data_IF_358001698282
#
_entry.id   IF_358001698282
#
_cell.length_a   1.000
_cell.length_b   1.000
_cell.length_c   1.000
_cell.angle_alpha   90.00
_cell.angle_beta   90.00
_cell.angle_gamma   90.00
#
_symmetry.space_group_name_H-M   'P 1'
#
loop_
_entity.id
_entity.type
_entity.pdbx_description
1 polymer ?
#
# COMPACT_ATOMS: atom_id res chain seq x y z
N UNK A 1 19.80 19.21 -9.83
CA UNK A 1 18.94 18.07 -9.63
C UNK A 1 19.19 17.30 -11.13
N UNK A 2 19.02 17.54 -12.13
CA UNK A 2 19.55 16.48 -13.49
C UNK A 2 21.02 16.23 -13.37
N UNK A 3 21.60 16.75 -12.52
CA UNK A 3 22.86 15.94 -12.52
C UNK A 3 23.18 15.27 -11.11
N UNK A 4 22.28 14.81 -10.41
CA UNK A 4 21.79 13.46 -9.42
C UNK A 4 21.06 12.60 -9.73
N UNK A 5 21.06 12.52 -11.33
CA UNK A 5 19.84 11.42 -11.74
C UNK A 5 20.11 10.45 -11.79
N UNK A 6 20.24 8.94 -11.50
CA UNK A 6 20.71 7.87 -11.85
C UNK A 6 19.88 6.96 -12.73
N UNK A 7 20.82 6.32 -14.07
CA UNK A 7 19.64 5.20 -14.71
C UNK A 7 19.33 5.73 -15.89
N UNK A 8 18.93 5.03 -17.42
CA UNK A 8 18.73 5.43 -18.35
C UNK A 8 17.46 5.68 -19.14
N UNK A 9 17.18 6.01 -20.22
CA UNK A 9 16.03 5.83 -20.71
C UNK A 9 15.86 5.67 -22.28
N UNK A 10 15.67 4.30 -22.79
CA UNK A 10 16.16 4.65 -24.52
C UNK A 10 14.79 5.50 -25.19
N UNK A 11 13.67 5.06 -24.66
CA UNK A 11 12.44 5.27 -25.32
C UNK A 11 11.78 6.69 -24.71
N UNK A 12 12.55 7.81 -24.08
CA UNK A 12 11.79 8.96 -23.51
C UNK A 12 11.00 9.90 -24.25
N UNK A 13 9.55 9.52 -24.15
CA UNK A 13 8.72 10.71 -25.30
C UNK A 13 8.51 12.05 -24.89
N UNK A 14 9.21 12.43 -23.45
CA UNK A 14 9.36 13.44 -22.64
C UNK A 14 10.52 13.63 -21.76
N UNK A 15 11.06 14.79 -21.69
CA UNK A 15 12.02 14.94 -20.71
C UNK A 15 11.79 15.42 -18.97
N UNK A 16 12.96 14.57 -18.12
CA UNK A 16 11.98 14.64 -16.78
C UNK A 16 12.74 15.80 -16.44
N UNK A 17 11.65 17.03 -16.26
CA UNK A 17 12.48 17.96 -15.62
C UNK A 17 12.48 18.24 -13.98
N UNK A 18 11.30 17.40 -13.34
CA UNK A 18 11.33 17.99 -11.77
C UNK A 18 11.10 16.62 -10.70
N UNK A 19 11.78 16.16 -9.71
CA UNK A 19 12.32 15.34 -8.73
C UNK A 19 10.63 15.26 -8.45
N UNK A 20 9.80 16.38 -8.69
CA UNK A 20 8.40 16.53 -8.26
C UNK A 20 7.41 15.63 -9.16
N UNK A 21 7.90 15.53 -10.17
CA UNK A 21 7.37 14.52 -11.43
C UNK A 21 7.43 13.06 -11.29
N UNK A 22 8.60 12.81 -10.44
CA UNK A 22 8.46 11.79 -10.53
C UNK A 22 7.37 11.32 -8.65
N UNK A 23 6.97 11.93 -8.09
CA UNK A 23 5.83 12.05 -6.47
C UNK A 23 4.80 11.46 -6.94
N UNK A 24 4.06 11.84 -7.82
CA UNK A 24 2.47 10.82 -7.92
C UNK A 24 2.26 9.19 -8.75
N UNK A 25 3.67 9.38 -9.55
CA UNK A 25 3.39 8.02 -9.96
C UNK A 25 4.19 7.52 -10.44
N UNK A 26 5.19 6.12 -10.34
CA UNK A 26 5.96 5.94 -10.17
C UNK A 26 5.42 4.88 -11.92
N UNK A 27 6.05 5.72 -13.09
CA UNK A 27 6.06 5.45 -14.15
C UNK A 27 7.03 6.73 -14.96
N UNK A 28 8.54 5.95 -15.19
CA UNK A 28 9.13 6.44 -16.29
C UNK A 28 10.56 5.48 -16.13
N UNK A 29 10.24 4.64 -17.14
CA UNK A 29 11.58 4.56 -17.84
C UNK A 29 13.19 4.30 -17.55
N UNK A 30 13.09 3.78 -16.60
CA UNK A 30 14.68 3.63 -15.78
C UNK A 30 15.92 4.68 -15.32
N UNK A 31 15.03 5.93 -15.10
CA UNK A 31 15.63 6.91 -13.96
C UNK A 31 15.07 6.80 -13.17
N UNK A 32 15.90 7.03 -12.27
CA UNK A 32 15.85 7.50 -10.59
C UNK A 32 16.61 8.31 -9.85
N UNK A 33 16.63 8.89 -8.74
CA UNK A 33 17.65 9.03 -7.93
C UNK A 33 17.59 8.79 -6.30
N UNK A 34 18.96 9.26 -6.01
CA UNK A 34 19.14 8.00 -4.69
C UNK A 34 18.59 7.94 -3.71
N UNK A 35 18.27 7.51 -2.75
CA UNK A 35 17.28 7.97 -1.85
C UNK A 35 17.99 8.81 -0.82
N UNK A 36 19.53 8.87 -0.29
CA UNK A 36 19.94 9.61 0.59
C UNK A 36 20.14 11.40 -0.17
N UNK A 37 20.11 11.01 -1.24
CA UNK A 37 19.82 12.64 -2.71
C UNK A 37 18.62 12.98 -2.65
N UNK A 38 17.32 12.34 -1.82
CA UNK A 38 16.17 13.17 -2.11
C UNK A 38 16.33 14.39 -1.14
N UNK A 39 16.40 15.67 -1.30
CA UNK A 39 15.82 16.42 -0.21
C UNK A 39 14.70 16.44 0.68
N UNK A 40 13.63 16.14 0.00
CA UNK A 40 12.31 15.14 0.16
C UNK A 40 12.36 13.56 0.94
N UNK A 41 13.20 13.42 1.31
CA UNK A 41 13.09 11.81 2.17
C UNK A 41 12.41 12.10 3.15
N UNK A 42 12.70 12.99 3.80
CA UNK A 42 11.66 13.50 5.50
C UNK A 42 10.47 13.44 5.08
N UNK A 43 9.75 13.11 4.11
CA UNK A 43 8.60 13.45 3.36
C UNK A 43 8.00 11.43 4.19
N UNK A 44 8.48 10.87 3.97
CA UNK A 44 8.49 9.62 4.40
C UNK A 44 8.02 9.39 6.13
N UNK A 45 8.52 10.48 7.17
CA UNK A 45 8.65 10.30 7.88
C UNK A 45 7.38 11.37 8.51
N UNK A 46 6.91 12.07 7.86
CA UNK A 46 4.97 12.51 7.83
C UNK A 46 4.38 11.33 8.41
N UNK A 47 3.24 11.94 9.16
CA UNK A 47 2.04 11.11 9.52
C UNK A 47 1.51 10.60 8.37
N UNK A 48 1.41 11.16 7.53
CA UNK A 48 0.71 10.92 6.17
C UNK A 48 0.99 9.93 5.12
N UNK A 49 0.10 9.27 4.45
CA UNK A 49 0.63 8.40 3.43
C UNK A 49 0.77 9.51 2.18
N UNK A 50 1.91 9.38 1.75
CA UNK A 50 2.17 10.50 0.41
C UNK A 50 1.48 10.55 -0.81
N UNK A 51 0.72 9.17 -1.36
CA UNK A 51 -0.01 9.35 -2.47
C UNK A 51 -1.22 9.36 -2.46
N UNK A 52 -1.91 10.35 -0.92
CA UNK A 52 -2.86 10.64 -0.50
C UNK A 52 -3.00 11.90 0.36
N UNK A 53 -1.72 12.71 0.03
CA UNK A 53 -1.50 14.19 0.65
C UNK A 53 -2.34 15.01 -0.52
N UNK A 54 -2.69 14.75 -1.90
CA UNK A 54 -3.47 15.92 -2.58
C UNK A 54 -5.03 16.28 -2.26
N UNK A 55 -5.71 14.77 -2.40
CA UNK A 55 -6.54 13.94 -1.90
C UNK A 55 -6.93 14.71 -0.37
N UNK A 56 -6.26 14.58 0.41
CA UNK A 56 -6.07 15.18 1.73
C UNK A 56 -6.12 16.45 2.43
N UNK A 57 -5.45 17.37 1.26
CA UNK A 57 -5.46 18.65 0.95
C UNK A 57 -6.88 19.50 0.48
N UNK A 58 -7.48 18.57 -0.46
CA UNK A 58 -8.78 18.86 -1.98
C UNK A 58 -10.15 18.54 -0.23
N UNK A 59 -10.00 17.25 0.24
CA UNK A 59 -11.18 17.28 1.18
C UNK A 59 -10.88 17.95 2.70
N UNK A 60 -10.01 18.29 2.73
CA UNK A 60 -9.86 19.78 4.08
C UNK A 60 -9.98 20.78 3.49
N UNK A 61 -9.78 21.51 2.53
CA UNK A 61 -10.42 22.58 2.14
C UNK A 61 -11.63 22.66 1.45
N UNK A 62 -12.27 21.30 1.35
CA UNK A 62 -13.57 21.33 1.02
C UNK A 62 -14.62 21.05 2.99
N UNK A 63 -14.16 20.26 3.07
CA UNK A 63 -15.21 19.94 4.27
C UNK A 63 -15.09 20.61 5.88
N UNK A 64 -13.73 21.09 6.00
CA UNK A 64 -13.58 22.28 6.45
C UNK A 64 -14.74 23.66 6.69
N UNK A 65 -14.43 24.27 5.38
CA UNK A 65 -15.49 25.39 5.05
C UNK A 65 -16.72 24.64 5.47
N UNK A 66 -17.34 23.91 4.81
CA UNK A 66 -18.46 23.40 4.54
C UNK A 66 -18.84 22.93 6.25
N UNK A 67 -18.07 22.53 7.19
CA UNK A 67 -18.80 22.17 8.67
C UNK A 67 -18.69 23.86 9.74
N UNK A 68 -17.95 24.34 8.96
CA UNK A 68 -18.03 25.53 9.53
C UNK A 68 -19.56 26.28 9.20
N UNK A 69 -19.89 26.15 7.86
CA UNK A 69 -21.09 27.27 7.16
C UNK A 69 -22.13 26.36 8.10
N UNK A 70 -22.15 25.08 8.49
CA UNK A 70 -22.85 24.17 8.72
C UNK A 70 -23.05 24.70 10.33
N UNK A 71 -22.22 24.69 11.19
CA UNK A 71 -21.92 25.33 12.67
C UNK A 71 -22.52 26.90 12.27
N UNK A 72 -22.07 28.40 11.46
CA UNK A 72 -22.92 28.92 11.81
C UNK A 72 -24.68 29.02 10.99
N UNK A 73 -25.25 27.91 10.86
CA UNK A 73 -26.45 28.01 9.66
C UNK A 73 -27.27 27.24 11.46
N UNK A 74 -26.36 25.95 12.00
CA UNK A 74 -26.78 26.22 13.12
C UNK A 74 -27.33 27.11 14.35
N UNK A 75 -26.00 27.76 14.21
CA UNK A 75 -26.17 29.10 15.69
C UNK A 75 -27.39 30.02 14.78
N UNK A 76 -27.20 30.96 13.61
CA UNK A 76 -28.46 31.74 12.90
C UNK A 76 -29.16 31.61 12.81
N UNK A 77 -30.05 29.76 12.39
CA UNK A 77 -30.87 29.72 11.46
C UNK A 77 -31.48 29.54 12.58
N UNK A 78 -30.78 27.55 12.39
CA UNK A 78 -32.14 26.40 13.37
C UNK A 78 -30.96 25.36 13.79
N UNK A 79 -30.92 25.31 15.22
CA UNK A 79 -30.14 24.35 15.69
C UNK A 79 -30.20 22.74 15.29
N UNK A 80 -31.39 22.28 13.82
CA UNK A 80 -30.98 21.07 13.36
C UNK A 80 -30.09 20.75 12.48
N UNK A 81 -29.32 22.21 11.93
CA UNK A 81 -27.95 22.07 10.75
C UNK A 81 -26.82 21.94 11.47
N UNK A 82 -26.92 21.83 13.28
CA UNK A 82 -25.84 20.77 13.79
C UNK A 82 -25.22 19.42 13.45
N UNK A 83 -26.44 19.15 13.12
CA UNK A 83 -26.27 17.62 12.53
C UNK A 83 -25.66 17.24 11.20
N UNK A 84 -25.57 18.73 10.13
CA UNK A 84 -24.81 18.75 9.09
C UNK A 84 -23.34 18.81 9.61
N UNK A 85 -22.96 19.80 10.72
CA UNK A 85 -21.66 19.71 11.37
C UNK A 85 -20.98 18.75 11.99
N UNK A 86 -21.58 17.96 12.78
CA UNK A 86 -21.58 17.12 13.43
C UNK A 86 -20.82 15.90 12.54
N UNK A 87 -21.81 15.74 10.83
CA UNK A 87 -22.31 14.91 10.00
C UNK A 87 -20.40 14.97 9.20
N UNK A 88 -20.21 16.46 8.70
CA UNK A 88 -18.87 17.04 8.26
C UNK A 88 -17.70 17.03 8.89
N UNK A 89 -17.34 17.13 10.15
CA UNK A 89 -16.96 16.96 11.02
C UNK A 89 -16.13 15.21 11.30
N UNK A 90 -17.18 14.65 11.37
CA UNK A 90 -16.48 13.23 12.00
C UNK A 90 -16.25 12.82 10.28
N UNK A 91 -16.70 13.34 9.05
CA UNK A 91 -16.11 12.94 7.59
C UNK A 91 -14.89 13.59 7.35
N UNK A 92 -14.25 14.65 8.21
CA UNK A 92 -12.87 15.09 8.28
C UNK A 92 -11.91 14.39 8.90
N UNK A 93 -12.48 14.27 10.04
CA UNK A 93 -11.73 12.89 11.09
C UNK A 93 -11.57 11.70 10.34
N UNK A 94 -12.47 10.98 9.78
CA UNK A 94 -12.48 9.90 8.91
C UNK A 94 -11.21 10.11 7.76
N UNK A 95 -11.66 11.18 6.63
CA UNK A 95 -10.30 11.57 5.64
C UNK A 95 -8.36 11.28 6.48
N UNK A 96 -8.75 12.33 7.66
CA UNK A 96 -7.30 12.74 8.04
C UNK A 96 -6.70 10.88 8.73
N UNK A 97 -8.06 10.11 8.85
CA UNK A 97 -7.53 8.96 9.93
C UNK A 97 -7.13 8.04 8.52
N UNK A 98 -7.90 8.03 6.88
CA UNK A 98 -7.89 6.83 6.00
C UNK A 98 -6.15 7.31 5.66
N UNK A 99 -5.76 8.56 5.37
CA UNK A 99 -4.58 9.32 4.59
C UNK A 99 -3.32 8.75 5.77
N UNK A 100 -3.79 8.24 7.19
CA UNK A 100 -2.56 8.30 7.62
C UNK A 100 -1.49 6.86 7.80
N UNK A 101 -0.30 7.23 7.92
CA UNK A 101 0.79 6.56 7.87
C UNK A 101 1.61 6.49 9.47
N UNK A 102 1.29 5.96 10.29
CA UNK A 102 1.60 6.21 11.51
C UNK A 102 3.45 5.62 11.04
N UNK A 103 4.50 5.76 12.12
CA UNK A 103 5.82 5.31 12.01
C UNK A 103 5.64 4.11 12.57
N UNK A 104 6.17 3.01 12.49
CA UNK A 104 6.45 1.81 12.39
C UNK A 104 7.88 1.05 13.05
N UNK A 105 7.92 0.38 14.11
CA UNK A 105 8.75 -0.62 14.07
C UNK A 105 9.02 -2.17 12.88
N UNK A 106 9.98 -2.04 12.51
CA UNK A 106 10.39 -3.34 11.57
C UNK A 106 11.23 -3.86 12.16
N UNK A 107 10.55 -5.58 12.68
CA UNK A 107 11.50 -6.24 13.19
C UNK A 107 12.37 -6.81 12.47
N UNK A 108 13.86 -7.16 13.51
CA UNK A 108 14.98 -7.27 12.61
C UNK A 108 15.63 -8.98 12.59
N UNK A 109 14.26 -9.95 12.83
CA UNK A 109 14.79 -11.40 13.15
C UNK A 109 15.13 -11.57 11.62
N UNK A 110 16.37 -12.84 11.37
CA UNK A 110 16.16 -13.41 10.17
C UNK A 110 15.34 -14.99 10.14
N UNK A 111 15.07 -14.86 8.97
CA UNK A 111 13.77 -15.94 8.15
C UNK A 111 12.58 -15.69 8.34
N UNK A 112 12.50 -14.32 8.90
CA UNK A 112 11.13 -13.92 8.85
C UNK A 112 9.87 -13.20 7.36
N UNK A 113 8.88 -13.25 7.64
CA UNK A 113 8.10 -12.63 6.67
C UNK A 113 7.06 -11.65 7.48
N UNK A 114 6.86 -10.40 7.42
CA UNK A 114 6.23 -9.67 8.19
C UNK A 114 4.85 -9.40 7.23
N UNK A 115 3.68 -8.67 7.42
CA UNK A 115 2.35 -8.23 6.76
C UNK A 115 2.77 -7.29 5.76
N UNK A 116 2.59 -7.53 4.87
CA UNK A 116 2.51 -6.42 3.68
C UNK A 116 1.24 -5.37 4.20
N UNK A 117 0.41 -5.58 4.77
CA UNK A 117 -0.48 -4.86 5.15
C UNK A 117 -1.11 -4.44 6.65
N UNK A 118 -2.20 -3.44 6.65
CA UNK A 118 -2.82 -3.35 8.38
C UNK A 118 -4.21 -4.23 7.88
N UNK A 119 -4.55 -4.98 8.47
CA UNK A 119 -5.93 -5.62 7.78
C UNK A 119 -6.11 -6.90 9.05
N UNK A 120 -6.99 -7.44 8.67
CA UNK A 120 -6.65 -9.10 9.30
C UNK A 120 -6.80 -10.06 8.36
N UNK A 121 -6.36 -10.90 8.55
CA UNK A 121 -6.30 -12.31 8.23
C UNK A 121 -7.85 -13.19 7.54
N UNK A 122 -7.54 -13.36 6.20
CA UNK A 122 -8.81 -13.76 5.91
C UNK A 122 -8.03 -15.37 5.56
N UNK A 123 -7.33 -15.62 4.80
CA UNK A 123 -6.64 -16.88 4.53
C UNK A 123 -5.19 -17.22 4.67
N UNK A 124 -5.25 -18.38 5.19
CA UNK A 124 -3.82 -19.32 5.14
C UNK A 124 -3.47 -20.68 4.42
N UNK A 125 -3.32 -20.93 3.32
CA UNK A 125 -3.73 -22.13 2.62
C UNK A 125 -2.14 -22.16 1.77
N UNK A 126 -1.75 -23.33 0.75
CA UNK A 126 -1.42 -23.33 -0.31
C UNK A 126 -1.97 -23.69 -1.52
N UNK A 127 -1.48 -22.71 -2.61
CA UNK A 127 -2.07 -22.58 -3.73
C UNK A 127 -0.98 -22.85 -4.78
N UNK A 128 -1.50 -23.77 -6.17
CA UNK A 128 -0.69 -23.34 -7.01
C UNK A 128 -0.39 -22.26 -7.92
N UNK A 129 0.66 -21.56 -7.83
CA UNK A 129 0.80 -20.10 -8.51
C UNK A 129 2.09 -19.89 -9.64
N UNK A 130 1.43 -19.61 -10.66
CA UNK A 130 2.25 -19.71 -11.59
C UNK A 130 3.48 -18.61 -11.56
N UNK A 131 4.64 -19.52 -12.28
CA UNK A 131 6.21 -18.60 -11.62
C UNK A 131 6.67 -18.92 -10.28
N UNK A 132 5.66 -19.03 -9.02
CA UNK A 132 6.51 -19.90 -8.23
C UNK A 132 6.06 -21.51 -7.84
N UNK A 133 5.03 -22.21 -8.35
CA UNK A 133 4.79 -23.63 -8.32
C UNK A 133 3.84 -23.28 -6.73
N UNK A 134 3.92 -24.41 -6.16
CA UNK A 134 3.35 -24.35 -4.65
C UNK A 134 3.60 -23.47 -4.21
N UNK A 135 2.72 -22.50 -3.87
CA UNK A 135 3.00 -21.34 -3.02
C UNK A 135 2.04 -21.90 -1.25
N UNK A 136 2.71 -21.21 -0.76
CA UNK A 136 1.77 -21.01 1.14
C UNK A 136 1.32 -19.03 0.53
N UNK A 137 -0.11 -18.90 0.32
CA UNK A 137 -0.66 -17.79 0.28
C UNK A 137 -1.36 -17.07 2.00
N UNK A 138 -0.85 -16.37 2.20
CA UNK A 138 -0.97 -15.31 3.04
C UNK A 138 -2.24 -14.22 2.94
N UNK A 139 -3.79 -13.88 2.94
CA UNK A 139 -4.54 -12.93 2.57
C UNK A 139 -5.52 -12.16 3.47
N UNK A 140 -4.67 -11.24 3.51
CA UNK A 140 -5.48 -9.94 4.54
C UNK A 140 -6.26 -8.97 4.06
N UNK A 141 -7.34 -8.89 4.42
CA UNK A 141 -8.43 -7.23 4.34
C UNK A 141 -8.48 -6.79 5.44
N UNK A 142 -7.91 -5.56 4.02
CA UNK A 142 -7.86 -4.08 4.92
C UNK A 142 -9.28 -3.58 4.57
N UNK A 143 -9.91 -3.30 6.08
CA UNK A 143 -11.34 -2.21 5.95
C UNK A 143 -10.66 -0.98 5.42
N UNK A 144 -12.17 -0.03 5.70
CA UNK A 144 -11.58 1.27 5.71
C UNK A 144 -10.94 2.20 6.71
N UNK A 145 -10.79 1.66 7.75
CA UNK A 145 -10.63 2.11 8.80
C UNK A 145 -9.32 1.83 8.99
N UNK A 146 -8.50 0.83 8.75
CA UNK A 146 -6.78 0.56 8.70
C UNK A 146 -6.22 1.61 7.78
N UNK A 147 -4.47 1.58 7.94
CA UNK A 147 -3.82 2.08 7.33
C UNK A 147 -3.99 1.52 5.89
N UNK A 148 -3.53 1.86 5.01
CA UNK A 148 -4.05 1.82 3.47
C UNK A 148 -2.32 1.67 2.82
N UNK A 149 -1.93 1.95 3.17
CA UNK A 149 -0.23 2.18 3.05
C UNK A 149 -0.07 0.42 2.76
N UNK A 150 1.18 0.21 1.72
CA UNK A 150 1.40 -1.06 2.15
C UNK A 150 2.90 -1.10 2.28
N UNK A 151 3.56 -2.27 2.70
CA UNK A 151 4.96 -2.33 2.93
C UNK A 151 5.48 -3.71 2.17
N UNK A 152 6.51 -3.75 2.30
CA UNK A 152 7.27 -5.25 1.48
C UNK A 152 7.44 -6.03 2.81
N UNK A 153 6.78 -7.11 2.67
CA UNK A 153 6.72 -8.09 3.87
C UNK A 153 8.55 -8.66 3.75
N UNK A 154 8.83 -8.99 3.02
CA UNK A 154 11.08 -9.29 3.65
C UNK A 154 11.72 -8.56 2.50
N UNK A 155 12.76 -8.42 2.36
CA UNK A 155 13.96 -7.52 1.50
C UNK A 155 14.03 -8.43 0.54
N UNK A 156 13.97 -7.73 -0.74
CA UNK A 156 13.96 -8.28 -2.33
C UNK A 156 14.45 -7.52 -3.19
N UNK A 157 14.43 -7.59 -4.41
CA UNK A 157 14.92 -7.15 -5.94
C UNK A 157 13.79 -7.41 -6.49
N UNK A 158 12.74 -5.95 -6.92
CA UNK A 158 11.80 -6.64 -7.69
C UNK A 158 12.37 -6.54 -9.33
N UNK A 159 11.21 -8.07 -9.76
CA UNK A 159 11.08 -8.54 -11.07
C UNK A 159 10.55 -8.55 -11.84
N UNK A 160 9.48 -8.26 -11.62
CA UNK A 160 8.01 -7.89 -12.46
C UNK A 160 7.03 -7.19 -11.76
N UNK A 161 6.59 -6.28 -12.23
CA UNK A 161 5.27 -5.43 -12.28
C UNK A 161 3.93 -5.44 -13.04
N UNK A 162 3.27 -6.10 -12.70
CA UNK A 162 2.10 -6.76 -13.58
C UNK A 162 0.61 -5.90 -13.18
N UNK A 163 -0.21 -5.53 -14.02
CA UNK A 163 -1.22 -4.49 -13.68
C UNK A 163 -2.15 -5.49 -14.56
N UNK A 164 -3.95 -5.56 -13.82
CA UNK A 164 -4.38 -6.69 -14.27
C UNK A 164 -5.86 -5.34 -14.03
N UNK A 165 -6.67 -5.16 -15.33
CA UNK A 165 -8.02 -4.14 -14.47
C UNK A 165 -8.91 -5.48 -14.28
N UNK A 166 -9.78 -5.00 -13.78
CA UNK A 166 -11.16 -5.66 -13.14
C UNK A 166 -12.34 -5.29 -12.84
N UNK A 167 -13.26 -6.07 -11.88
CA UNK A 167 -14.62 -5.79 -11.81
C UNK A 167 -15.18 -4.85 -10.33
N UNK A 168 -14.24 -4.19 -9.74
CA UNK A 168 -14.47 -3.94 -8.60
C UNK A 168 -15.36 -4.70 -7.44
N UNK A 169 -14.98 -6.19 -7.61
CA UNK A 169 -16.40 -6.79 -6.65
C UNK A 169 -15.78 -6.83 -5.22
N UNK A 170 -16.64 -7.22 -4.46
CA UNK A 170 -16.60 -7.01 -2.73
C UNK A 170 -15.00 -7.94 -2.57
N UNK A 171 -14.27 -7.31 -1.64
CA UNK A 171 -13.15 -7.60 -1.55
C UNK A 171 -13.10 -8.87 -0.24
N UNK A 172 -14.13 -9.46 0.12
CA UNK A 172 -14.47 -10.68 0.87
C UNK A 172 -15.24 -11.62 0.39
N UNK A 173 -15.46 -11.54 -1.02
CA UNK A 173 -15.29 -12.57 -2.36
C UNK A 173 -14.55 -13.77 -2.54
N UNK A 174 -14.94 -14.75 -3.08
CA UNK A 174 -13.57 -15.86 -3.58
C UNK A 174 -13.40 -15.39 -5.03
N UNK A 175 -14.30 -14.92 -5.33
CA UNK A 175 -13.78 -14.25 -7.05
C UNK A 175 -12.84 -12.56 -7.05
N UNK A 176 -12.99 -12.26 -6.17
CA UNK A 176 -12.41 -11.01 -5.80
C UNK A 176 -11.04 -10.92 -6.58
N UNK A 177 -10.35 -11.83 -5.83
CA UNK A 177 -8.85 -12.19 -6.00
C UNK A 177 -8.63 -12.91 -8.05
N UNK A 178 -9.78 -13.22 -8.74
CA UNK A 178 -9.76 -13.67 -9.83
C UNK A 178 -10.14 -12.36 -10.77
N UNK A 179 -11.19 -11.47 -10.58
CA UNK A 179 -11.55 -10.76 -11.07
C UNK A 179 -11.53 -9.33 -11.05
N UNK A 180 -11.03 -8.86 -9.84
CA UNK A 180 -11.29 -7.62 -9.16
C UNK A 180 -9.63 -7.13 -9.89
N UNK A 181 -10.03 -5.69 -10.09
CA UNK A 181 -8.68 -4.40 -10.08
C UNK A 181 -7.27 -5.35 -9.20
N UNK A 182 -6.22 -5.56 -9.81
CA UNK A 182 -5.21 -6.09 -9.18
C UNK A 182 -3.64 -5.94 -9.91
N UNK A 183 -2.84 -5.36 -9.11
CA UNK A 183 -1.14 -5.43 -9.20
C UNK A 183 -0.29 -6.47 -8.55
N UNK A 184 0.13 -6.81 -8.96
CA UNK A 184 1.22 -7.79 -9.24
C UNK A 184 2.62 -7.33 -8.71
N UNK A 185 2.98 -7.33 -7.48
CA UNK A 185 4.79 -7.32 -7.52
C UNK A 185 5.70 -8.35 -7.57
N UNK A 186 6.15 -9.14 -7.82
CA UNK A 186 7.25 -10.36 -7.76
C UNK A 186 8.33 -9.22 -7.55
N UNK A 187 9.24 -10.06 -6.08
CA UNK A 187 10.66 -9.79 -5.86
C UNK A 187 11.07 -11.37 -5.65
N UNK A 188 12.31 -10.93 -6.07
CA UNK A 188 13.59 -12.34 -5.53
C UNK A 188 14.14 -11.99 -4.17
N UNK A 189 13.99 -12.85 -2.81
CA UNK A 189 14.59 -12.35 -1.99
C UNK A 189 16.16 -12.48 -1.85
N UNK A 190 16.45 -11.65 -1.15
CA UNK A 190 17.66 -11.18 -1.19
C UNK A 190 19.03 -11.98 -0.55
N UNK A 191 18.69 -12.63 0.17
CA UNK A 191 19.84 -13.46 0.79
C UNK A 191 19.68 -15.08 -0.07
N UNK A 192 18.50 -15.68 -0.38
CA UNK A 192 18.07 -17.18 -0.47
C UNK A 192 17.64 -16.83 -1.57
N UNK A 193 17.47 -15.99 -2.43
CA UNK A 193 17.32 -15.91 -4.20
C UNK A 193 15.56 -16.94 -4.25
N UNK A 194 15.07 -16.89 -3.20
CA UNK A 194 13.56 -17.56 -3.57
C UNK A 194 12.72 -16.26 -4.60
N UNK A 195 11.32 -16.39 -5.11
CA UNK A 195 10.36 -16.01 -5.59
C UNK A 195 9.51 -15.36 -4.46
N UNK A 196 9.02 -14.55 -4.50
CA UNK A 196 8.08 -13.70 -3.71
C UNK A 196 7.36 -13.06 -4.20
N UNK A 197 5.46 -13.46 -4.38
CA UNK A 197 4.46 -11.80 -4.70
C UNK A 197 3.49 -11.52 -3.79
N UNK A 198 3.62 -10.35 -4.13
CA UNK A 198 2.54 -9.50 -3.34
C UNK A 198 1.66 -8.97 -4.25
N UNK A 199 0.20 -9.54 -3.94
CA UNK A 199 -1.01 -8.93 -4.60
C UNK A 199 -1.57 -7.84 -3.99
N UNK A 200 -1.61 -6.23 -4.53
CA UNK A 200 -2.72 -5.59 -3.85
C UNK A 200 -3.90 -5.94 -5.36
N UNK A 201 -4.97 -6.32 -4.16
CA UNK A 201 -6.60 -6.25 -4.98
C UNK A 201 -7.33 -5.32 -4.34
N UNK A 202 -8.29 -4.55 -4.64
CA UNK A 202 -9.00 -3.61 -5.28
C UNK A 202 -10.02 -4.25 -4.75
N UNK A 203 -10.99 -3.76 -3.72
CA UNK A 203 -12.41 -4.08 -3.58
C UNK A 203 -13.77 -3.12 -3.87
N UNK A 204 -14.78 -3.07 -3.70
CA UNK A 204 -15.70 -2.71 -4.54
C UNK A 204 -16.19 -0.75 -4.07
N UNK A 205 -15.44 -0.95 -3.25
CA UNK A 205 -14.97 0.35 -2.91
C UNK A 205 -13.87 1.11 -3.28
N UNK A 206 -12.67 0.50 -3.37
CA UNK A 206 -11.30 0.60 -3.87
C UNK A 206 -11.33 0.68 -5.39
N UNK A 207 -10.98 2.34 -5.75
CA UNK A 207 -11.00 2.70 -7.40
C UNK A 207 -9.62 2.89 -7.84
N UNK A 208 -8.69 2.60 -6.63
CA UNK A 208 -7.12 3.38 -7.45
C UNK A 208 -5.93 2.38 -6.76
N UNK A 209 -5.59 1.64 -7.02
CA UNK A 209 -4.31 0.78 -6.88
C UNK A 209 -2.91 2.13 -6.90
N UNK A 210 -2.11 2.50 -6.39
CA UNK A 210 -0.92 3.57 -6.43
C UNK A 210 0.23 2.37 -6.25
N UNK A 211 1.02 1.71 -7.13
CA UNK A 211 2.49 1.68 -6.99
C UNK A 211 3.57 2.61 -7.13
N UNK A 212 4.90 2.79 -6.53
CA UNK A 212 5.49 3.40 -6.45
C UNK A 212 6.98 3.11 -6.83
N UNK A 213 6.90 1.55 -7.25
CA UNK A 213 8.14 0.83 -7.47
C UNK A 213 7.78 0.50 -8.77
N UNK A 214 9.73 -0.09 -8.83
CA UNK A 214 9.53 -0.37 -10.68
C UNK A 214 10.51 -1.93 -10.65
N UNK A 215 10.85 -1.88 -12.06
CA UNK A 215 11.90 -3.42 -11.80
C UNK A 215 13.08 -2.86 -11.66
N UNK A 216 13.97 -3.82 -10.94
CA UNK A 216 15.35 -3.72 -10.85
C UNK A 216 15.40 -2.73 -9.09
N UNK A 217 14.56 -2.41 -9.17
CA UNK A 217 14.30 -1.78 -7.47
C UNK A 217 14.57 -2.61 -6.05
N UNK A 218 16.03 -2.41 -5.43
CA UNK A 218 16.03 -3.11 -4.23
C UNK A 218 14.49 -2.73 -2.83
N UNK A 219 14.71 -3.58 -2.34
CA UNK A 219 13.63 -2.84 -1.37
C UNK A 219 13.78 -3.91 0.07
N UNK A 220 13.69 -2.87 1.09
CA UNK A 220 13.98 -3.02 2.75
C UNK A 220 12.83 -4.01 2.70
N UNK A 221 13.04 -5.01 4.00
CA UNK A 221 11.90 -5.30 4.81
C UNK A 221 10.89 -4.30 5.56
N UNK A 222 9.57 -4.00 5.46
CA UNK A 222 9.15 -3.17 5.76
C UNK A 222 8.82 -1.62 4.97
N UNK A 223 9.71 -1.81 4.02
CA UNK A 223 10.07 -0.58 2.91
C UNK A 223 8.44 -0.20 2.45
N UNK A 224 7.93 1.09 2.41
CA UNK A 224 6.62 1.44 1.53
C UNK A 224 6.66 1.40 0.06
N UNK A 225 5.74 0.62 -0.73
CA UNK A 225 5.73 0.23 -1.94
C UNK A 225 4.75 0.85 -2.70
N UNK A 226 3.59 1.35 -1.97
CA UNK A 226 2.38 1.59 -2.53
C UNK A 226 1.24 1.98 -1.48
N UNK A 227 -0.13 1.97 -2.30
CA UNK A 227 -1.13 2.36 -1.18
C UNK A 227 -2.33 1.64 -1.89
N UNK A 228 -3.41 1.11 -1.49
CA UNK A 228 -4.77 0.62 -1.69
C UNK A 228 -5.72 1.69 -1.51
N UNK A 229 -6.63 1.97 -2.36
CA UNK A 229 -7.59 3.47 -1.40
C UNK A 229 -8.64 2.80 -1.73
N UNK A 230 -8.92 2.59 -0.10
CA UNK A 230 -11.05 2.52 0.14
C UNK A 230 -11.26 1.28 0.04
N UNK A 231 -10.84 0.07 1.20
CA UNK A 231 -11.52 -1.55 1.47
C UNK A 231 -11.02 -1.89 -0.06
N UNK A 232 -9.61 -3.05 0.86
CA UNK A 232 -8.64 -3.50 -0.05
C UNK A 232 -8.49 -5.36 0.29
N UNK A 233 -7.99 -6.00 -0.71
CA UNK A 233 -6.94 -7.12 0.42
C UNK A 233 -5.63 -6.73 -0.45
N UNK A 234 -5.06 -7.88 0.45
CA UNK A 234 -2.95 -7.75 -0.20
C UNK A 234 -3.03 -9.21 0.25
N UNK A 235 -2.19 -10.20 -0.99
CA UNK A 235 -1.91 -11.43 -0.79
C UNK A 235 -0.72 -11.25 -0.99
N UNK A 236 0.42 -11.91 0.12
CA UNK A 236 1.79 -12.42 -0.19
C UNK A 236 1.67 -14.05 -0.40
N UNK A 237 2.69 -13.93 -1.76
CA UNK A 237 2.29 -16.05 -1.64
C UNK A 237 4.27 -16.27 -1.54
N UNK A 238 4.70 -16.99 -1.16
CA UNK A 238 6.20 -17.60 -1.22
C UNK A 238 6.16 -19.00 -1.42
N UNK A 239 7.03 -19.61 -1.79
CA UNK A 239 7.34 -20.78 -2.18
C UNK A 239 6.92 -21.92 -0.75
N UNK A 240 5.95 -22.47 -0.78
CA UNK A 240 5.14 -23.55 0.44
C UNK A 240 6.27 -24.14 1.56
N UNK A 241 7.28 -24.95 0.69
CA UNK A 241 8.41 -25.58 1.23
C UNK A 241 9.61 -24.57 2.09
N UNK A 242 9.62 -23.59 2.07
CA UNK A 242 10.06 -22.53 3.12
C UNK A 242 9.08 -22.08 4.22
N UNK A 243 7.96 -22.60 4.33
CA UNK A 243 7.34 -21.87 5.57
C UNK A 243 7.54 -23.14 6.48
N UNK A 244 8.49 -22.75 7.59
CA UNK A 244 8.86 -23.56 9.02
C UNK A 244 7.38 -23.20 9.46
N UNK A 245 7.04 -22.19 10.12
CA UNK A 245 5.97 -21.88 10.79
C UNK A 245 5.03 -20.55 10.90
N UNK A 246 3.99 -21.26 10.40
CA UNK A 246 2.57 -20.03 10.29
C UNK A 246 2.35 -19.09 12.05
N UNK A 247 2.69 -17.88 11.68
CA UNK A 247 2.17 -17.20 13.32
C UNK A 247 1.46 -16.41 13.65
N UNK A 248 0.24 -16.71 12.50
CA UNK A 248 -0.87 -15.64 12.71
C UNK A 248 -2.03 -16.70 12.00
N UNK A 249 -3.09 -16.57 12.65
CA UNK A 249 -4.38 -17.39 12.66
C UNK A 249 -5.11 -16.72 12.00
N UNK A 250 -6.51 -17.29 11.16
CA UNK A 250 -7.13 -16.49 10.54
C UNK A 250 -8.53 -15.58 11.43
N UNK A 251 -8.57 -14.48 11.22
CA UNK A 251 -9.50 -13.27 12.14
C UNK A 251 -8.19 -12.84 12.90
N UNK A 252 -6.87 -13.03 12.98
CA UNK A 252 -5.86 -12.17 13.15
C UNK A 252 -5.58 -10.95 12.99
N UNK A 253 -5.67 -9.64 13.79
CA UNK A 253 -5.71 -8.53 13.26
C UNK A 253 -4.09 -8.36 12.96
N UNK A 254 -3.61 -7.73 12.08
CA UNK A 254 -2.14 -7.42 11.78
C UNK A 254 -1.70 -6.27 11.18
N UNK A 255 -0.99 -5.54 10.99
CA UNK A 255 0.19 -4.66 11.34
C UNK A 255 0.86 -4.79 10.28
N UNK A 256 0.81 -4.07 8.61
CA UNK A 256 2.21 -3.68 7.54
C UNK A 256 3.38 -3.83 8.25
N UNK A 257 4.39 -3.78 7.79
CA UNK A 257 5.58 -4.07 8.48
C UNK A 257 6.28 -4.60 9.58
N UNK A 258 5.20 -4.67 10.47
CA UNK A 258 5.27 -4.83 12.20
C UNK A 258 4.85 -6.47 12.52
N UNK A 259 3.58 -6.75 11.70
CA UNK A 259 3.22 -8.05 12.36
C UNK A 259 4.36 -8.84 11.70
N UNK A 260 4.28 -10.07 12.41
CA UNK A 260 5.32 -10.89 12.22
C UNK A 260 3.75 -12.31 11.64
N UNK A 261 4.52 -13.01 10.31
CA UNK A 261 3.26 -13.87 9.83
C UNK A 261 3.70 -15.04 9.73
N UNK A 262 4.68 -14.97 8.94
CA UNK A 262 5.45 -16.43 8.69
C UNK A 262 6.98 -16.50 9.50
N UNK A 263 7.15 -17.56 9.99
CA UNK A 263 8.58 -18.23 10.02
C UNK A 263 9.27 -18.91 8.62
N UNK A 264 10.14 -18.54 7.92
CA UNK A 264 10.89 -19.44 6.97
C UNK A 264 12.10 -20.53 8.01
N UNK A 265 11.76 -21.43 7.15
CA UNK A 265 13.66 -22.19 7.23
C UNK A 265 14.44 -21.52 6.89
N UNK A 266 15.47 -22.18 7.34
CA UNK A 266 17.09 -21.86 7.36
C UNK A 266 17.62 -22.60 6.15
#
# INVERSE_FOLDING_TARGET
MRALRLGSCPDCNHNIIDSRDLKIYSNVCGFYFDPDSDPFAGRNKIWFARPGIMELLCFTLILVPTTIAFIFMALLIHPAFGVGAVAGFLLWLFVISFFRNPPREIPVAPNILVSPADGVITHLEEVEEAGIGKAFRVSIFLSVFNVHVNRVPLAGTVTHVRYYPGAFLDARSSDCAKRNEQLWIDLIEKEKGFPVRVKQIAGAIARRIVCQVGVGKFLRRGELYGMIKFGSRTDVLIPANLVEKVLVKVGTAVYGGSTIILQLKD
#
